data_IF_694034146684
#
_entry.id   IF_694034146684
#
_cell.length_a   1.000
_cell.length_b   1.000
_cell.length_c   1.000
_cell.angle_alpha   90.00
_cell.angle_beta   90.00
_cell.angle_gamma   90.00
#
_symmetry.space_group_name_H-M   'P 1'
#
loop_
_entity.id
_entity.type
_entity.pdbx_description
1 polymer ?
#
# COMPACT_ATOMS: atom_id res chain seq x y z
N UNK A 1 1.49 -92.55 -56.03
CA UNK A 1 0.17 -91.49 -55.64
C UNK A 1 -0.33 -91.44 -54.40
N UNK A 2 -0.08 -90.88 -53.94
CA UNK A 2 -1.14 -89.84 -53.22
C UNK A 2 -0.86 -88.38 -51.84
N UNK A 3 -1.32 -87.59 -52.10
CA UNK A 3 -1.14 -85.66 -51.66
C UNK A 3 -2.08 -85.46 -50.32
N UNK A 4 -1.91 -84.46 -50.16
CA UNK A 4 -2.54 -83.36 -49.30
C UNK A 4 -1.22 -83.09 -48.15
N UNK A 5 -2.08 -81.99 -47.27
CA UNK A 5 -1.72 -80.61 -47.72
C UNK A 5 -1.27 -79.75 -46.22
N UNK A 6 -0.83 -78.52 -46.11
CA UNK A 6 -0.54 -77.86 -44.72
C UNK A 6 -1.81 -76.76 -44.00
N UNK A 7 -1.95 -77.23 -43.08
CA UNK A 7 -2.97 -76.22 -42.08
C UNK A 7 -2.28 -75.09 -41.69
N UNK A 8 -2.22 -74.00 -42.04
CA UNK A 8 -2.37 -72.69 -41.53
C UNK A 8 -3.10 -71.61 -41.80
N UNK A 9 -3.57 -70.92 -41.34
CA UNK A 9 -4.10 -69.18 -41.34
C UNK A 9 -5.86 -69.68 -41.00
N UNK A 10 -6.08 -69.54 -39.24
CA UNK A 10 -7.29 -68.89 -39.14
C UNK A 10 -7.23 -67.98 -37.74
N UNK A 11 -6.18 -67.45 -37.26
CA UNK A 11 -5.90 -67.04 -35.93
C UNK A 11 -5.29 -65.53 -35.73
N UNK A 12 -5.58 -64.94 -37.14
CA UNK A 12 -5.08 -63.67 -37.18
C UNK A 12 -5.87 -62.51 -37.47
N UNK A 13 -7.32 -62.66 -37.60
CA UNK A 13 -7.92 -61.85 -37.75
C UNK A 13 -9.31 -61.10 -36.61
N UNK A 14 -9.05 -61.62 -35.19
CA UNK A 14 -9.83 -61.05 -34.12
C UNK A 14 -9.29 -59.68 -33.25
N UNK A 15 -7.55 -59.58 -33.22
CA UNK A 15 -7.08 -58.75 -32.69
C UNK A 15 -7.13 -57.56 -33.25
N UNK A 16 -7.59 -57.17 -35.01
CA UNK A 16 -7.51 -56.15 -35.49
C UNK A 16 -8.65 -55.09 -35.10
N UNK A 17 -9.75 -55.41 -34.13
CA UNK A 17 -11.39 -54.51 -34.01
C UNK A 17 -10.99 -53.65 -32.84
N UNK A 18 -10.02 -53.95 -31.81
CA UNK A 18 -10.22 -52.78 -30.50
C UNK A 18 -8.81 -51.83 -30.76
N UNK A 19 -8.49 -51.75 -32.24
CA UNK A 19 -7.48 -50.84 -32.65
C UNK A 19 -8.22 -49.21 -33.50
N UNK A 20 -9.28 -49.32 -33.48
CA UNK A 20 -9.95 -48.10 -33.70
C UNK A 20 -10.62 -47.31 -32.35
N UNK A 21 -9.46 -46.58 -32.11
CA UNK A 21 -9.84 -45.50 -31.03
C UNK A 21 -10.16 -44.77 -31.82
N UNK A 22 -11.39 -45.18 -31.62
CA UNK A 22 -12.45 -43.89 -32.02
C UNK A 22 -12.27 -42.36 -31.89
N UNK A 23 -11.99 -41.23 -32.90
CA UNK A 23 -11.80 -40.04 -32.27
C UNK A 23 -12.84 -39.60 -31.67
N UNK A 24 -12.65 -39.49 -30.45
CA UNK A 24 -13.31 -39.28 -29.50
C UNK A 24 -14.11 -37.59 -29.67
N UNK A 25 -15.00 -37.47 -29.93
CA UNK A 25 -15.25 -36.15 -30.38
C UNK A 25 -14.78 -35.27 -28.81
N UNK A 26 -14.42 -34.00 -29.43
CA UNK A 26 -14.09 -32.88 -28.23
C UNK A 26 -15.77 -32.32 -27.95
N UNK A 27 -16.28 -32.89 -26.39
CA UNK A 27 -17.65 -32.22 -25.74
C UNK A 27 -16.88 -32.08 -24.73
N UNK A 28 -18.16 -31.69 -23.95
CA UNK A 28 -18.35 -31.26 -22.62
C UNK A 28 -17.88 -32.81 -21.50
N UNK A 29 -18.72 -33.72 -22.11
CA UNK A 29 -18.73 -34.83 -21.21
C UNK A 29 -17.50 -35.57 -21.68
N UNK A 30 -16.97 -35.59 -22.59
CA UNK A 30 -15.43 -35.84 -23.22
C UNK A 30 -14.16 -35.60 -21.95
N UNK A 31 -14.10 -33.87 -22.22
CA UNK A 31 -13.48 -33.70 -21.42
C UNK A 31 -13.88 -33.81 -19.92
N UNK A 32 -14.80 -33.81 -19.24
CA UNK A 32 -15.16 -34.24 -17.34
C UNK A 32 -14.60 -35.56 -17.75
N UNK A 33 -14.62 -36.52 -18.40
CA UNK A 33 -14.30 -37.78 -18.04
C UNK A 33 -12.61 -37.88 -18.48
N UNK A 34 -11.92 -36.80 -19.71
CA UNK A 34 -10.38 -36.59 -19.41
C UNK A 34 -9.89 -36.36 -18.15
N UNK A 35 -10.84 -35.70 -17.15
CA UNK A 35 -10.35 -35.94 -15.63
C UNK A 35 -9.52 -36.77 -15.00
N UNK A 36 -10.24 -37.64 -15.43
CA UNK A 36 -9.90 -39.38 -14.33
C UNK A 36 -8.85 -39.75 -15.21
N UNK A 37 -8.26 -39.86 -16.30
CA UNK A 37 -7.83 -40.52 -16.92
C UNK A 37 -6.01 -40.46 -16.75
N UNK A 38 -5.56 -41.38 -17.01
CA UNK A 38 -3.58 -41.22 -17.46
C UNK A 38 -3.34 -40.29 -18.57
N UNK A 39 -4.12 -40.22 -19.44
CA UNK A 39 -3.80 -39.68 -20.90
C UNK A 39 -4.95 -38.58 -20.12
N UNK A 40 -5.43 -37.88 -19.69
CA UNK A 40 -6.31 -37.16 -19.69
C UNK A 40 -5.34 -35.32 -19.52
N UNK A 41 -4.35 -35.26 -18.90
CA UNK A 41 -4.03 -34.02 -18.69
C UNK A 41 -2.95 -33.44 -20.34
N UNK A 42 -2.65 -34.19 -20.90
CA UNK A 42 -2.42 -33.90 -22.12
C UNK A 42 -3.57 -33.68 -23.16
N UNK A 43 -4.81 -34.69 -23.05
CA UNK A 43 -5.86 -34.43 -24.09
C UNK A 43 -6.33 -32.61 -23.38
N UNK A 44 -6.56 -32.82 -22.00
CA UNK A 44 -7.22 -31.42 -22.10
C UNK A 44 -6.26 -30.45 -22.14
N UNK A 45 -4.94 -30.44 -21.87
CA UNK A 45 -3.90 -29.28 -22.33
C UNK A 45 -4.50 -29.04 -24.30
N UNK A 46 -4.13 -29.65 -25.26
CA UNK A 46 -4.20 -29.64 -26.51
C UNK A 46 -5.78 -29.11 -26.75
N UNK A 47 -7.00 -29.79 -25.94
CA UNK A 47 -8.22 -28.80 -25.87
C UNK A 47 -7.94 -27.50 -25.63
N UNK A 48 -7.46 -27.22 -24.79
CA UNK A 48 -7.30 -25.70 -24.26
C UNK A 48 -6.46 -25.09 -25.79
N UNK A 49 -5.71 -25.66 -26.18
CA UNK A 49 -4.33 -25.39 -26.66
C UNK A 49 -5.29 -24.88 -28.61
N UNK A 50 -5.91 -25.71 -28.47
CA UNK A 50 -6.80 -25.73 -29.92
C UNK A 50 -7.11 -24.64 -30.43
N UNK A 51 -7.11 -23.99 -31.41
CA UNK A 51 -7.59 -22.40 -32.04
C UNK A 51 -8.87 -22.39 -32.57
N UNK A 52 -8.65 -23.86 -33.43
CA UNK A 52 -10.06 -24.41 -34.00
C UNK A 52 -11.29 -25.15 -32.92
N UNK A 53 -11.21 -25.15 -32.08
CA UNK A 53 -12.35 -25.71 -31.12
C UNK A 53 -13.45 -25.05 -30.70
N UNK A 54 -14.33 -25.06 -30.00
CA UNK A 54 -15.56 -23.46 -29.47
C UNK A 54 -14.56 -23.24 -28.20
N UNK A 55 -14.72 -21.75 -28.13
CA UNK A 55 -13.93 -21.12 -27.02
C UNK A 55 -14.47 -21.83 -25.78
N UNK A 56 -15.61 -21.78 -25.69
CA UNK A 56 -16.46 -22.59 -24.11
C UNK A 56 -15.86 -23.78 -23.86
N UNK A 57 -15.44 -24.96 -24.71
CA UNK A 57 -15.00 -26.06 -24.76
C UNK A 57 -13.82 -25.66 -24.32
N UNK A 58 -12.35 -25.14 -25.20
CA UNK A 58 -11.18 -24.99 -24.62
C UNK A 58 -10.90 -24.19 -23.06
N UNK A 59 -12.49 -23.45 -22.62
CA UNK A 59 -12.22 -22.61 -21.01
C UNK A 59 -12.86 -24.29 -20.36
N UNK A 60 -13.73 -24.94 -20.76
CA UNK A 60 -13.72 -25.73 -19.81
C UNK A 60 -12.82 -26.89 -19.48
N UNK A 61 -11.88 -27.07 -20.46
CA UNK A 61 -10.76 -28.03 -20.75
C UNK A 61 -10.00 -27.27 -19.80
N UNK A 62 -9.65 -25.94 -19.40
CA UNK A 62 -8.69 -24.99 -18.49
C UNK A 62 -9.11 -25.41 -17.14
N UNK A 63 -10.35 -24.99 -17.04
CA UNK A 63 -11.25 -25.23 -15.77
C UNK A 63 -10.89 -26.46 -14.95
N UNK A 64 -11.05 -27.76 -16.01
CA UNK A 64 -10.54 -28.57 -15.59
C UNK A 64 -8.85 -29.20 -15.37
N UNK A 65 -7.99 -28.52 -15.99
CA UNK A 65 -6.52 -28.23 -15.76
C UNK A 65 -6.19 -27.26 -14.46
N UNK A 66 -7.40 -26.39 -14.19
CA UNK A 66 -7.13 -25.33 -13.11
C UNK A 66 -7.23 -26.75 -11.83
N UNK A 67 -8.78 -27.57 -11.86
CA UNK A 67 -9.06 -28.59 -10.60
C UNK A 67 -8.08 -29.52 -10.46
N UNK A 68 -7.19 -29.56 -11.38
CA UNK A 68 -6.43 -30.45 -10.93
C UNK A 68 -5.27 -30.04 -10.47
N UNK A 69 -4.74 -29.06 -9.98
CA UNK A 69 -3.21 -28.19 -9.87
C UNK A 69 -2.13 -27.51 -11.04
N UNK A 70 -3.14 -27.77 -12.40
CA UNK A 70 -2.34 -27.83 -13.48
C UNK A 70 -2.19 -25.84 -13.81
N UNK A 71 -2.60 -25.33 -13.13
CA UNK A 71 -2.41 -23.54 -13.21
C UNK A 71 -1.44 -23.12 -13.83
N UNK A 72 -0.08 -23.08 -13.66
CA UNK A 72 0.64 -23.17 -14.40
C UNK A 72 1.18 -22.87 -15.79
N UNK A 73 0.23 -24.50 -16.76
CA UNK A 73 0.22 -24.77 -17.90
C UNK A 73 -1.03 -23.84 -18.16
N UNK A 74 -2.30 -24.01 -17.70
CA UNK A 74 -3.40 -23.07 -18.37
C UNK A 74 -2.80 -21.66 -18.47
N UNK A 75 -2.14 -20.86 -17.74
CA UNK A 75 -1.26 -19.72 -18.05
C UNK A 75 -0.35 -19.68 -19.09
N UNK A 76 0.60 -20.90 -19.25
CA UNK A 76 1.66 -20.50 -20.74
C UNK A 76 0.70 -20.62 -21.79
N UNK A 77 -0.29 -21.58 -21.77
CA UNK A 77 -1.19 -21.93 -23.27
C UNK A 77 -1.90 -20.79 -23.75
N UNK A 78 -2.39 -19.80 -22.47
CA UNK A 78 -3.00 -18.44 -22.92
C UNK A 78 -1.92 -17.54 -22.77
N UNK A 79 -0.46 -17.38 -22.52
CA UNK A 79 0.31 -16.39 -23.06
C UNK A 79 0.74 -16.94 -24.87
N UNK A 80 0.66 -18.01 -25.20
CA UNK A 80 0.76 -18.46 -26.17
C UNK A 80 -0.35 -18.51 -27.25
N UNK A 81 -1.70 -18.01 -26.65
CA UNK A 81 -2.85 -17.97 -27.79
C UNK A 81 -2.82 -16.79 -28.09
N UNK A 82 -3.36 -16.43 -29.54
CA UNK A 82 -3.51 -15.21 -30.31
C UNK A 82 -4.29 -14.07 -29.42
N UNK A 83 -4.19 -13.52 -29.47
CA UNK A 83 -5.04 -12.08 -28.27
C UNK A 83 -6.65 -12.01 -28.80
N UNK A 84 -6.94 -11.91 -29.73
CA UNK A 84 -8.53 -12.42 -30.29
C UNK A 84 -9.10 -13.70 -29.47
N UNK A 85 -8.34 -15.33 -29.42
CA UNK A 85 -8.80 -15.87 -29.59
C UNK A 85 -8.64 -16.33 -27.62
N UNK A 86 -7.27 -15.19 -26.71
CA UNK A 86 -7.08 -15.78 -25.37
C UNK A 86 -8.49 -15.14 -24.88
N UNK A 87 -8.99 -13.81 -25.50
CA UNK A 87 -10.03 -12.70 -24.93
C UNK A 87 -11.31 -13.72 -24.91
N UNK A 88 -11.74 -14.41 -25.85
CA UNK A 88 -12.93 -15.45 -26.22
C UNK A 88 -12.65 -16.61 -25.06
N UNK A 89 -11.61 -17.38 -25.09
CA UNK A 89 -11.63 -18.60 -24.30
C UNK A 89 -11.70 -17.59 -22.62
N UNK A 90 -10.99 -16.67 -21.94
CA UNK A 90 -11.00 -16.05 -20.83
C UNK A 90 -12.25 -15.75 -20.44
N UNK A 91 -13.23 -15.02 -21.51
CA UNK A 91 -14.68 -14.71 -20.77
C UNK A 91 -15.78 -16.04 -20.90
N UNK A 92 -14.92 -17.15 -21.14
CA UNK A 92 -15.80 -18.14 -21.04
C UNK A 92 -15.31 -19.47 -19.52
N UNK A 93 -14.46 -18.61 -19.51
CA UNK A 93 -13.12 -19.43 -18.21
C UNK A 93 -13.36 -18.61 -16.68
N UNK A 94 -13.68 -17.40 -16.78
CA UNK A 94 -14.11 -16.88 -15.40
C UNK A 94 -15.41 -17.51 -15.06
N UNK A 95 -16.48 -17.16 -15.51
CA UNK A 95 -17.45 -18.00 -14.91
C UNK A 95 -17.54 -18.88 -14.23
N UNK A 96 -16.58 -19.78 -15.18
CA UNK A 96 -16.63 -21.44 -14.15
C UNK A 96 -15.69 -21.63 -13.52
N UNK A 97 -14.66 -21.02 -13.57
CA UNK A 97 -14.16 -20.85 -12.33
C UNK A 97 -14.33 -20.01 -11.35
N UNK A 98 -15.54 -18.92 -11.31
CA UNK A 98 -16.39 -18.52 -10.12
C UNK A 98 -17.45 -19.57 -9.43
N UNK A 99 -17.99 -20.54 -10.43
CA UNK A 99 -18.90 -21.57 -10.13
C UNK A 99 -17.81 -22.46 -9.36
N UNK A 100 -16.60 -22.79 -9.46
CA UNK A 100 -15.71 -23.44 -8.20
C UNK A 100 -15.30 -23.00 -7.05
N UNK A 101 -14.75 -21.37 -7.14
CA UNK A 101 -14.86 -20.41 -6.24
C UNK A 101 -15.74 -19.90 -5.29
N UNK A 102 -16.89 -20.25 -5.58
CA UNK A 102 -17.74 -19.70 -4.84
C UNK A 102 -17.70 -20.74 -3.51
N UNK A 103 -18.46 -19.98 -2.79
CA UNK A 103 -18.84 -20.36 -1.04
C UNK A 103 -20.20 -19.81 -0.70
N UNK A 104 -20.87 -20.92 -0.43
CA UNK A 104 -22.40 -19.74 -0.14
C UNK A 104 -22.51 -19.49 1.29
N UNK A 105 -21.39 -20.15 2.05
CA UNK A 105 -21.38 -19.57 3.69
C UNK A 105 -20.51 -17.94 3.61
N UNK A 106 -21.34 -17.39 4.29
CA UNK A 106 -20.33 -15.84 4.12
C UNK A 106 -19.26 -16.02 5.62
N UNK A 107 -19.48 -16.81 6.81
CA UNK A 107 -18.56 -17.35 7.39
C UNK A 107 -17.93 -18.38 7.64
N UNK A 108 -17.96 -19.54 6.24
CA UNK A 108 -17.19 -20.58 6.35
C UNK A 108 -16.09 -19.90 5.28
N UNK A 109 -14.88 -20.74 5.80
CA UNK A 109 -13.80 -20.92 4.87
C UNK A 109 -13.61 -21.77 3.89
N UNK A 110 -12.97 -21.32 3.20
CA UNK A 110 -12.60 -21.90 1.68
C UNK A 110 -12.01 -23.04 1.35
N UNK A 111 -12.63 -24.23 0.81
CA UNK A 111 -11.82 -25.47 0.65
C UNK A 111 -10.63 -24.99 -0.32
N UNK A 112 -9.77 -25.70 -0.18
CA UNK A 112 -8.39 -25.55 -1.03
C UNK A 112 -8.78 -25.56 -2.87
N UNK A 113 -9.58 -26.57 -3.37
CA UNK A 113 -10.15 -25.92 -4.77
C UNK A 113 -10.67 -24.68 -4.67
N UNK A 114 -11.47 -23.70 -4.08
CA UNK A 114 -12.32 -22.81 -4.09
C UNK A 114 -11.05 -21.69 -4.01
N UNK A 115 -9.90 -22.00 -3.16
CA UNK A 115 -8.64 -20.74 -3.47
C UNK A 115 -8.22 -20.60 -4.53
N UNK A 116 -8.12 -22.32 -4.90
CA UNK A 116 -7.34 -22.50 -6.15
C UNK A 116 -7.63 -21.39 -7.55
N UNK A 117 -9.32 -21.78 -7.72
CA UNK A 117 -10.36 -21.33 -8.29
C UNK A 117 -10.02 -19.96 -8.30
N UNK A 118 -10.29 -19.30 -7.22
CA UNK A 118 -10.20 -17.74 -7.10
C UNK A 118 -9.26 -17.23 -7.28
N UNK A 119 -7.51 -17.70 -7.13
CA UNK A 119 -6.41 -17.72 -7.06
C UNK A 119 -6.00 -17.67 -8.97
N UNK A 120 -6.66 -18.45 -9.26
CA UNK A 120 -6.87 -18.34 -11.00
C UNK A 120 -7.73 -17.12 -11.99
N UNK A 121 -8.86 -16.50 -11.19
CA UNK A 121 -9.38 -15.69 -11.00
C UNK A 121 -8.61 -14.26 -11.37
N UNK A 122 -7.96 -14.37 -10.15
CA UNK A 122 -7.03 -13.09 -9.95
C UNK A 122 -6.32 -13.13 -11.32
N UNK A 123 -5.46 -14.32 -11.43
CA UNK A 123 -4.17 -14.46 -12.66
C UNK A 123 -4.81 -14.13 -13.90
N UNK A 124 -6.36 -14.57 -14.45
CA UNK A 124 -7.02 -13.93 -15.63
C UNK A 124 -7.31 -12.79 -15.98
N UNK A 125 -6.97 -11.91 -14.95
CA UNK A 125 -7.23 -10.46 -15.16
C UNK A 125 -6.43 -9.98 -16.15
N UNK A 126 -5.30 -10.30 -16.48
CA UNK A 126 -4.37 -9.57 -17.54
C UNK A 126 -4.94 -10.00 -18.87
N UNK A 127 -5.57 -11.16 -18.88
CA UNK A 127 -5.90 -11.66 -19.93
C UNK A 127 -7.10 -11.09 -20.70
N UNK A 128 -8.37 -10.86 -20.45
CA UNK A 128 -9.67 -10.29 -19.59
C UNK A 128 -9.66 -9.19 -20.76
N UNK A 129 -10.49 -8.73 -21.51
CA UNK A 129 -11.01 -7.68 -22.14
C UNK A 129 -11.42 -6.76 -20.41
N UNK A 130 -12.16 -5.70 -21.15
CA UNK A 130 -12.45 -4.67 -19.90
C UNK A 130 -14.23 -5.49 -19.33
N UNK A 131 -15.02 -5.71 -20.04
CA UNK A 131 -16.22 -6.81 -19.92
C UNK A 131 -15.67 -7.46 -18.90
N UNK A 132 -14.97 -8.41 -18.98
CA UNK A 132 -14.82 -9.76 -18.20
C UNK A 132 -13.89 -9.73 -17.09
N UNK A 133 -13.19 -8.32 -17.26
CA UNK A 133 -12.30 -8.08 -16.17
C UNK A 133 -13.02 -7.22 -15.31
N UNK A 134 -14.17 -6.27 -15.68
CA UNK A 134 -15.24 -5.90 -14.38
C UNK A 134 -15.86 -7.13 -14.29
N UNK A 135 -16.20 -8.09 -14.78
CA UNK A 135 -17.17 -9.78 -14.19
C UNK A 135 -16.17 -10.15 -12.99
N UNK A 136 -14.86 -10.34 -13.39
CA UNK A 136 -13.91 -11.01 -12.63
C UNK A 136 -13.96 -10.44 -11.47
N UNK A 137 -13.58 -9.45 -10.95
CA UNK A 137 -13.51 -7.69 -9.95
C UNK A 137 -14.69 -7.69 -9.28
N UNK A 138 -16.10 -7.99 -10.21
CA UNK A 138 -17.17 -8.60 -9.28
C UNK A 138 -17.21 -9.91 -8.27
N UNK A 139 -16.55 -11.09 -8.88
CA UNK A 139 -16.64 -12.23 -8.62
C UNK A 139 -15.38 -12.03 -7.21
N UNK A 140 -14.56 -11.41 -7.45
CA UNK A 140 -13.05 -11.62 -6.10
C UNK A 140 -13.78 -10.63 -5.19
N UNK A 141 -14.51 -9.40 -5.62
CA UNK A 141 -15.16 -8.99 -4.36
C UNK A 141 -16.18 -9.36 -3.91
N UNK A 142 -16.91 -10.59 -4.70
CA UNK A 142 -18.31 -11.17 -3.54
C UNK A 142 -17.47 -12.03 -2.81
N UNK A 143 -16.34 -12.99 -3.65
CA UNK A 143 -15.20 -13.61 -2.71
C UNK A 143 -15.12 -13.43 -1.51
N UNK A 144 -14.74 -11.84 -1.05
CA UNK A 144 -13.44 -11.27 -0.46
C UNK A 144 -14.64 -10.69 0.58
N UNK A 145 -15.41 -9.74 0.03
CA UNK A 145 -16.24 -8.97 0.97
C UNK A 145 -17.29 -9.39 1.76
N UNK A 146 -17.20 -10.50 2.46
CA UNK A 146 -17.94 -10.53 3.27
C UNK A 146 -17.22 -10.99 5.08
N UNK A 147 -18.00 -11.29 6.37
CA UNK A 147 -18.17 -11.27 7.45
C UNK A 147 -16.57 -12.21 7.68
N UNK A 148 -16.37 -13.39 6.97
CA UNK A 148 -14.71 -14.34 7.29
C UNK A 148 -13.97 -13.83 6.27
N UNK A 149 -13.96 -12.65 5.89
CA UNK A 149 -12.64 -11.61 5.18
C UNK A 149 -11.51 -11.77 6.04
N UNK A 150 -11.24 -11.73 7.67
CA UNK A 150 -10.08 -12.55 7.95
C UNK A 150 -9.35 -13.69 7.65
N UNK A 151 -9.85 -14.86 7.58
CA UNK A 151 -9.77 -16.09 7.18
C UNK A 151 -9.55 -16.35 6.00
N UNK A 152 -10.18 -15.25 5.08
CA UNK A 152 -10.58 -15.77 3.99
C UNK A 152 -9.05 -14.40 2.77
N UNK A 153 -8.83 -13.54 3.84
CA UNK A 153 -7.29 -12.67 2.78
C UNK A 153 -6.37 -13.33 3.12
N UNK A 154 -5.88 -14.86 3.54
CA UNK A 154 -4.88 -15.27 3.89
C UNK A 154 -4.96 -16.70 2.69
N UNK A 155 -5.97 -16.88 2.29
CA UNK A 155 -5.89 -17.86 1.95
C UNK A 155 -5.76 -18.20 0.17
N UNK A 156 -4.37 -18.80 -0.10
CA UNK A 156 -4.22 -18.71 -1.41
C UNK A 156 -2.46 -17.77 -1.78
N UNK A 157 -2.52 -18.20 -3.03
CA UNK A 157 -1.01 -17.20 -3.19
C UNK A 157 -0.90 -15.73 -3.50
N UNK A 158 -2.36 -15.50 -4.08
CA UNK A 158 -2.51 -13.83 -3.57
C UNK A 158 -3.45 -13.35 -2.78
N UNK A 159 -2.90 -12.97 -1.55
CA UNK A 159 -3.99 -11.96 -0.33
C UNK A 159 -4.77 -10.78 -0.50
N UNK A 160 -5.51 -11.23 0.32
CA UNK A 160 -7.07 -10.27 -0.22
C UNK A 160 -6.36 -8.57 0.08
N UNK A 161 -5.86 -7.77 0.42
CA UNK A 161 -6.19 -6.27 0.14
C UNK A 161 -4.75 -6.32 -1.11
N UNK A 162 -4.41 -7.14 -1.32
CA UNK A 162 -3.44 -7.18 -3.16
C UNK A 162 -4.60 -7.64 -4.10
N UNK A 163 -5.51 -8.28 -3.89
CA UNK A 163 -6.75 -8.36 -4.34
C UNK A 163 -7.88 -7.25 -4.44
N UNK A 164 -8.05 -6.69 -3.45
CA UNK A 164 -8.60 -5.71 -2.98
C UNK A 164 -8.00 -4.09 -3.94
N UNK A 165 -6.39 -4.29 -3.71
CA UNK A 165 -5.87 -2.99 -4.19
C UNK A 165 -5.66 -3.15 -5.95
N UNK A 166 -5.73 -4.69 -5.83
CA UNK A 166 -5.97 -4.63 -7.93
C UNK A 166 -7.14 -4.43 -8.16
N UNK A 167 -8.62 -4.35 -7.50
CA UNK A 167 -10.03 -4.14 -8.46
C UNK A 167 -9.93 -2.50 -7.78
N UNK A 168 -9.46 -1.94 -6.73
CA UNK A 168 -9.39 -0.38 -6.67
C UNK A 168 -10.72 -0.26 -6.02
N UNK A 169 -11.11 1.29 -6.42
CA UNK A 169 -11.82 2.28 -5.84
C UNK A 169 -13.51 1.10 -6.08
N UNK A 170 -13.82 0.28 -6.27
CA UNK A 170 -15.64 -0.17 -6.62
C UNK A 170 -15.40 -1.31 -5.62
N UNK A 171 -14.54 -1.93 -4.79
CA UNK A 171 -14.57 -2.57 -4.08
C UNK A 171 -15.11 -1.45 -2.70
N UNK A 172 -14.92 -0.89 -2.38
CA UNK A 172 -14.83 0.19 -1.14
C UNK A 172 -16.55 -0.37 -0.56
N UNK A 173 -17.07 -0.11 -1.24
CA UNK A 173 -18.64 0.24 -0.55
C UNK A 173 -19.36 -1.63 -0.35
N UNK A 174 -18.44 -2.42 -0.85
CA UNK A 174 -18.93 -3.42 -0.24
C UNK A 174 -17.72 -4.03 0.76
N UNK A 175 -17.20 -3.49 1.10
CA UNK A 175 -15.62 -3.61 1.85
C UNK A 175 -16.24 -2.60 3.21
N UNK A 176 -16.96 -1.19 3.02
CA UNK A 176 -17.18 -0.87 4.31
C UNK A 176 -18.26 -1.84 4.66
N UNK A 177 -19.30 -2.41 4.27
CA UNK A 177 -20.72 -2.82 4.45
C UNK A 177 -20.22 -4.20 5.28
N UNK A 178 -18.96 -4.94 5.17
CA UNK A 178 -18.71 -5.84 5.81
C UNK A 178 -18.06 -4.97 7.50
N UNK A 179 -17.25 -3.91 7.50
CA UNK A 179 -17.00 -3.25 8.71
C UNK A 179 -18.48 -3.26 9.54
N UNK A 180 -19.32 -2.32 8.89
CA UNK A 180 -20.60 -2.51 9.63
C UNK A 180 -21.23 -3.27 9.88
N UNK A 181 -21.30 -4.30 8.99
CA UNK A 181 -21.94 -5.63 9.31
C UNK A 181 -21.47 -5.86 11.09
N UNK A 182 -19.55 -6.72 10.95
CA UNK A 182 -18.98 -6.37 11.98
C UNK A 182 -19.55 -5.52 13.61
N UNK A 183 -19.81 -3.98 12.91
CA UNK A 183 -19.93 -3.10 13.98
C UNK A 183 -21.34 -2.94 14.68
N UNK A 184 -22.39 -3.77 14.17
CA UNK A 184 -23.83 -3.59 14.34
C UNK A 184 -24.32 -5.02 14.62
N UNK A 185 -23.23 -5.90 14.59
CA UNK A 185 -23.98 -7.90 14.81
C UNK A 185 -24.13 -7.48 16.67
N UNK A 186 -25.33 -8.37 16.95
CA UNK A 186 -25.86 -8.35 18.07
C UNK A 186 -25.05 -9.18 19.07
N UNK A 187 -25.75 -8.79 20.67
CA UNK A 187 -24.80 -9.49 21.45
C UNK A 187 -23.60 -8.59 21.83
N UNK A 188 -23.29 -7.37 21.75
CA UNK A 188 -21.92 -6.39 21.56
C UNK A 188 -21.55 -5.45 23.10
N UNK A 189 -22.67 -5.92 23.77
CA UNK A 189 -23.07 -4.86 24.90
C UNK A 189 -22.04 -4.78 26.16
N UNK A 190 -21.47 -6.00 26.42
CA UNK A 190 -19.98 -6.37 27.30
C UNK A 190 -19.06 -6.27 26.37
N UNK A 191 -18.83 -6.47 25.37
CA UNK A 191 -17.59 -6.83 24.63
C UNK A 191 -17.51 -6.74 23.16
N UNK A 192 -17.67 -5.74 22.23
CA UNK A 192 -17.26 -6.09 20.93
C UNK A 192 -16.64 -6.57 20.40
N UNK A 193 -17.05 -6.99 19.31
CA UNK A 193 -16.29 -8.03 18.24
C UNK A 193 -15.17 -6.79 17.47
N UNK A 194 -13.70 -7.57 17.58
CA UNK A 194 -13.04 -6.80 16.71
C UNK A 194 -12.86 -6.81 15.17
N UNK A 195 -12.57 -5.36 14.95
CA UNK A 195 -12.37 -4.94 13.57
C UNK A 195 -10.85 -6.06 12.88
N UNK A 196 -10.95 -6.60 12.38
CA UNK A 196 -9.76 -7.45 11.79
C UNK A 196 -8.59 -6.54 11.24
N UNK A 197 -7.40 -6.95 11.32
CA UNK A 197 -5.93 -6.11 10.21
C UNK A 197 -6.52 -5.87 9.12
N UNK A 198 -6.56 -7.20 8.45
CA UNK A 198 -6.88 -7.51 7.03
C UNK A 198 -8.11 -6.88 6.88
N UNK A 199 -8.58 -6.84 7.33
CA UNK A 199 -10.06 -5.89 7.25
C UNK A 199 -9.98 -4.66 6.94
N UNK A 200 -9.20 -3.92 7.93
CA UNK A 200 -9.05 -2.65 7.78
C UNK A 200 -7.87 -2.57 6.47
N UNK A 201 -6.71 -3.35 6.74
CA UNK A 201 -5.77 -3.26 5.67
C UNK A 201 -6.62 -3.01 3.81
N UNK A 202 -7.38 -4.00 3.76
CA UNK A 202 -8.51 -4.42 2.69
C UNK A 202 -9.29 -3.17 2.40
N UNK A 203 -9.79 -2.40 3.24
CA UNK A 203 -10.69 -1.21 3.37
C UNK A 203 -10.21 -0.30 2.92
N UNK A 204 -8.40 0.02 3.52
CA UNK A 204 -7.86 0.84 2.80
C UNK A 204 -6.73 0.36 1.58
N UNK A 205 -6.74 -0.39 1.00
CA UNK A 205 -6.44 -0.74 0.09
C UNK A 205 -7.00 -0.23 -1.33
N UNK A 206 -8.22 -0.30 -1.19
CA UNK A 206 -9.26 0.28 -2.30
C UNK A 206 -8.68 1.35 -2.91
N UNK A 207 -8.51 2.61 -2.23
CA UNK A 207 -7.59 3.51 -2.91
C UNK A 207 -9.19 4.35 -3.01
N UNK A 208 -10.12 4.30 -2.66
CA UNK A 208 -11.22 4.80 -2.63
C UNK A 208 -11.23 6.41 -1.19
N UNK A 209 -11.44 7.47 -1.78
CA UNK A 209 -11.35 8.40 -0.82
C UNK A 209 -12.62 8.43 0.31
N UNK A 210 -13.50 7.91 -0.12
CA UNK A 210 -14.67 7.48 1.32
C UNK A 210 -14.26 6.52 1.90
N UNK A 211 -13.84 5.51 1.69
CA UNK A 211 -13.12 4.37 2.14
C UNK A 211 -11.77 4.88 3.63
N UNK A 212 -11.15 5.82 2.57
CA UNK A 212 -9.96 6.47 3.63
C UNK A 212 -10.71 7.04 4.56
N UNK A 213 -11.41 7.80 4.58
CA UNK A 213 -12.15 8.72 5.47
C UNK A 213 -12.96 7.63 6.77
N UNK A 214 -13.50 6.58 6.20
CA UNK A 214 -14.16 6.03 7.08
C UNK A 214 -12.59 4.83 7.85
N UNK A 215 -12.08 4.36 7.58
CA UNK A 215 -10.97 3.96 8.21
C UNK A 215 -10.17 5.16 9.27
N UNK A 216 -10.60 6.68 8.42
CA UNK A 216 -10.13 7.35 9.68
C UNK A 216 -11.04 7.76 11.11
N UNK A 217 -12.41 7.30 10.08
CA UNK A 217 -13.64 7.76 11.24
C UNK A 217 -13.50 6.34 12.77
N UNK A 218 -12.67 5.33 11.97
CA UNK A 218 -12.64 4.11 13.30
C UNK A 218 -11.63 4.76 14.03
N UNK A 219 -10.66 5.54 13.20
CA UNK A 219 -9.26 5.47 14.55
C UNK A 219 -10.07 6.29 15.85
N UNK A 220 -11.23 7.04 15.48
CA UNK A 220 -12.18 7.64 16.80
C UNK A 220 -12.60 7.10 17.32
N UNK A 221 -12.95 5.73 16.75
CA UNK A 221 -14.38 5.15 17.50
C UNK A 221 -13.89 4.42 18.85
N UNK A 222 -14.37 4.22 19.60
CA UNK A 222 -14.63 3.90 21.29
C UNK A 222 -15.20 2.49 20.99
N UNK A 223 -14.22 1.38 20.93
CA UNK A 223 -14.57 0.24 20.68
C UNK A 223 -14.27 -0.77 21.89
N UNK A 224 -14.07 0.05 23.01
CA UNK A 224 -13.17 -0.64 23.76
C UNK A 224 -11.82 -1.76 23.60
N UNK A 225 -11.33 -1.56 22.54
CA UNK A 225 -9.89 -1.78 21.97
C UNK A 225 -9.10 -0.58 21.58
N UNK A 226 -8.54 -0.52 22.66
CA UNK A 226 -7.21 0.79 22.86
C UNK A 226 -6.26 0.13 22.07
N UNK A 227 -6.02 -0.53 21.19
CA UNK A 227 -5.10 -0.98 20.20
C UNK A 227 -5.28 -0.64 18.41
N UNK A 228 -6.80 -0.19 18.57
CA UNK A 228 -7.58 0.15 17.35
C UNK A 228 -7.58 1.49 16.41
N UNK A 229 -6.99 2.10 16.69
CA UNK A 229 -6.37 4.05 16.30
C UNK A 229 -5.20 3.41 15.75
N UNK A 230 -4.52 2.55 15.99
CA UNK A 230 -2.93 2.35 16.22
C UNK A 230 -3.38 1.23 14.99
N UNK A 231 -3.98 0.23 15.11
CA UNK A 231 -3.99 -0.79 13.60
C UNK A 231 -4.93 0.03 12.48
N UNK A 232 -5.88 0.77 12.71
CA UNK A 232 -6.20 1.82 11.75
C UNK A 232 -5.30 2.30 10.84
N UNK A 233 -4.81 3.46 11.67
CA UNK A 233 -3.75 4.28 10.97
C UNK A 233 -2.67 3.19 10.59
N UNK A 234 -2.68 2.08 10.92
CA UNK A 234 -1.16 1.35 10.10
C UNK A 234 -1.82 0.41 8.93
N UNK A 235 -3.25 0.44 8.37
CA UNK A 235 -3.44 -0.21 7.98
C UNK A 235 -3.72 1.36 6.43
N UNK A 236 -3.73 2.23 6.77
CA UNK A 236 -4.15 3.22 6.07
C UNK A 236 -2.09 3.43 5.73
N UNK A 237 -1.29 3.59 6.40
CA UNK A 237 0.37 3.28 6.37
C UNK A 237 0.49 2.42 5.44
N UNK A 238 0.27 0.89 5.48
CA UNK A 238 0.57 0.51 5.12
C UNK A 238 0.05 0.45 3.27
N UNK A 239 -0.92 0.93 3.27
CA UNK A 239 -1.59 0.80 1.60
C UNK A 239 -0.75 2.18 1.05
N UNK A 240 -0.31 3.30 1.56
CA UNK A 240 -0.27 4.27 0.92
C UNK A 240 1.10 4.57 1.33
N UNK A 241 2.17 4.36 2.06
CA UNK A 241 3.21 3.95 2.35
C UNK A 241 4.22 3.37 2.19
N UNK A 242 4.16 2.03 2.57
CA UNK A 242 5.52 0.95 2.71
C UNK A 242 4.17 -0.27 3.07
N UNK A 243 3.52 -0.87 1.63
CA UNK A 243 2.94 -2.07 1.94
C UNK A 243 3.72 -3.16 2.41
N UNK A 244 5.18 -3.12 2.33
CA UNK A 244 6.01 -4.42 2.59
C UNK A 244 6.33 -5.19 1.16
N UNK A 245 6.16 -4.82 0.30
CA UNK A 245 6.00 -5.32 -0.70
C UNK A 245 4.95 -6.18 -1.25
N UNK A 246 3.67 -6.26 -0.51
CA UNK A 246 2.10 -7.11 -0.84
C UNK A 246 1.76 -6.80 -1.89
N UNK A 247 1.66 -5.13 -2.55
CA UNK A 247 1.21 -4.89 -3.49
C UNK A 247 1.71 -3.77 -3.64
N UNK A 248 1.24 -2.69 -4.87
CA UNK A 248 1.77 -1.49 -5.19
C UNK A 248 1.24 -0.42 -4.39
N UNK A 249 2.01 0.58 -3.79
CA UNK A 249 1.23 1.55 -3.16
C UNK A 249 0.33 2.13 -3.64
N UNK A 250 -0.98 2.37 -2.98
CA UNK A 250 -2.22 2.87 -3.65
C UNK A 250 -2.06 5.07 -4.04
N UNK A 251 -2.07 5.43 -4.89
CA UNK A 251 -2.02 6.76 -5.33
C UNK A 251 -2.76 7.69 -4.36
N UNK A 252 -1.76 8.94 -3.70
CA UNK A 252 -2.04 9.43 -2.91
C UNK A 252 -3.13 10.09 -3.09
N UNK A 253 -3.94 10.60 -4.20
CA UNK A 253 -5.46 11.42 -4.87
C UNK A 253 -6.31 11.15 -3.84
N UNK A 254 -6.56 9.81 -3.54
CA UNK A 254 -7.63 9.52 -2.34
C UNK A 254 -7.35 10.04 -0.93
N UNK A 255 -6.34 10.15 -0.46
CA UNK A 255 -5.81 10.77 0.90
C UNK A 255 -6.51 12.37 1.13
N UNK A 256 -5.78 13.37 -0.27
CA UNK A 256 -6.18 14.89 -0.28
C UNK A 256 -7.47 15.24 0.48
N UNK A 257 -8.78 14.49 0.25
CA UNK A 257 -10.21 14.80 0.37
C UNK A 257 -10.09 14.91 2.30
N UNK A 258 -9.00 14.18 3.25
CA UNK A 258 -9.25 13.71 4.56
C UNK A 258 -7.44 14.28 5.18
N UNK A 259 -6.75 14.59 4.52
CA UNK A 259 -5.53 15.75 4.67
C UNK A 259 -6.10 16.39 5.92
N UNK A 260 -7.13 17.04 6.13
CA UNK A 260 -7.87 18.14 7.27
C UNK A 260 -7.71 16.85 8.43
N UNK A 261 -8.29 15.79 8.81
CA UNK A 261 -8.95 14.68 9.37
C UNK A 261 -7.50 13.75 9.83
N UNK A 262 -6.57 13.58 9.28
CA UNK A 262 -5.12 13.56 9.01
C UNK A 262 -4.45 14.26 10.64
N UNK A 263 -4.22 15.69 10.00
CA UNK A 263 -3.93 16.87 10.87
C UNK A 263 -4.08 16.71 12.50
N UNK A 264 -5.68 16.34 11.88
CA UNK A 264 -6.24 16.69 13.79
C UNK A 264 -5.83 15.32 14.23
N UNK A 265 -5.66 14.24 13.58
CA UNK A 265 -5.38 12.78 14.30
C UNK A 265 -3.70 13.01 14.75
N UNK A 266 -3.55 13.67 14.30
CA UNK A 266 -1.98 13.73 14.22
C UNK A 266 -1.37 14.69 15.79
N UNK A 267 -2.55 15.88 15.92
CA UNK A 267 -2.26 16.99 17.36
C UNK A 267 -3.24 16.52 18.21
N UNK A 268 -3.77 15.42 18.50
CA UNK A 268 -4.37 15.03 19.32
C UNK A 268 -3.52 13.82 20.23
N UNK A 269 -3.17 14.53 21.79
CA UNK A 269 -2.54 14.17 22.63
C UNK A 269 -3.21 12.76 23.30
N UNK A 270 -4.06 12.30 22.94
CA UNK A 270 -4.69 11.19 23.70
C UNK A 270 -4.60 10.21 22.03
N UNK A 271 -4.42 10.08 21.18
CA UNK A 271 -3.66 9.26 20.14
C UNK A 271 -2.71 8.63 20.58
N UNK A 272 -2.08 7.32 20.18
CA UNK A 272 -0.82 6.88 20.20
C UNK A 272 0.05 7.06 19.75
N UNK A 273 1.49 7.53 20.01
CA UNK A 273 2.36 8.26 19.27
C UNK A 273 2.90 7.37 17.93
N UNK A 274 2.54 5.99 17.62
CA UNK A 274 2.39 5.08 15.91
C UNK A 274 1.66 5.85 15.43
N UNK A 275 0.32 6.02 15.71
CA UNK A 275 -0.77 6.75 14.76
C UNK A 275 -0.93 8.00 14.87
N UNK A 276 -0.25 9.01 15.43
CA UNK A 276 0.32 9.88 15.12
C UNK A 276 1.52 9.91 13.69
N UNK A 277 2.44 9.79 14.11
CA UNK A 277 3.62 9.61 13.26
C UNK A 277 2.88 8.71 11.81
N UNK A 278 2.04 7.68 11.86
CA UNK A 278 1.37 7.37 10.28
C UNK A 278 0.58 8.00 10.21
N UNK A 279 -0.14 9.21 10.57
CA UNK A 279 -0.94 10.46 10.18
C UNK A 279 0.26 11.28 9.31
N UNK A 280 0.87 11.90 9.91
CA UNK A 280 2.25 12.32 9.41
C UNK A 280 2.58 11.92 8.34
N UNK A 281 3.27 10.81 8.13
CA UNK A 281 3.64 9.89 6.85
C UNK A 281 2.46 10.29 5.75
N UNK A 282 1.31 9.71 6.11
CA UNK A 282 0.29 9.85 5.43
C UNK A 282 0.15 10.89 4.88
N UNK A 283 0.20 12.30 5.63
CA UNK A 283 0.32 13.82 4.68
C UNK A 283 1.57 13.87 4.05
N UNK A 284 2.54 13.48 4.11
CA UNK A 284 3.79 13.40 3.56
C UNK A 284 3.64 13.04 2.16
N UNK A 285 2.90 12.37 1.91
CA UNK A 285 2.56 11.19 0.64
C UNK A 285 2.07 11.71 -0.45
N UNK A 286 1.17 12.48 0.21
CA UNK A 286 0.47 13.48 -0.38
C UNK A 286 1.34 14.51 -1.58
N UNK A 287 2.59 15.03 -0.70
CA UNK A 287 3.27 15.46 -2.08
C UNK A 287 3.07 17.29 -1.70
N UNK A 288 3.74 18.09 -2.40
CA UNK A 288 3.50 19.42 -2.61
C UNK A 288 2.34 20.25 -3.90
N UNK A 289 1.65 21.40 -3.42
CA UNK A 289 1.42 21.45 -1.92
C UNK A 289 0.96 21.26 -1.27
N UNK A 290 -0.09 20.28 -1.94
CA UNK A 290 -1.36 19.82 -0.22
C UNK A 290 -0.69 19.45 0.78
N UNK A 291 0.64 19.00 1.21
CA UNK A 291 1.23 18.60 2.17
C UNK A 291 1.64 19.61 3.06
N UNK A 292 2.04 20.78 2.37
CA UNK A 292 3.13 22.15 3.20
C UNK A 292 2.25 22.70 4.11
N UNK A 293 1.14 23.37 3.40
CA UNK A 293 0.49 24.39 5.09
C UNK A 293 -0.34 23.43 6.40
N UNK A 294 -0.91 22.08 5.83
CA UNK A 294 -0.92 20.88 7.27
C UNK A 294 0.10 20.76 8.19
N UNK A 295 0.87 20.35 7.45
CA UNK A 295 2.06 20.22 8.36
C UNK A 295 3.29 21.40 8.75
N UNK A 296 2.87 22.36 7.98
CA UNK A 296 3.31 23.83 8.54
C UNK A 296 2.69 24.14 9.92
N UNK A 297 1.10 23.93 9.62
CA UNK A 297 0.14 24.33 10.48
C UNK A 297 0.30 23.14 11.91
N UNK A 298 1.43 22.51 12.00
CA UNK A 298 1.60 21.33 13.10
C UNK A 298 3.02 22.02 13.94
N UNK A 299 3.45 22.87 13.65
CA UNK A 299 5.04 23.14 13.89
C UNK A 299 4.71 24.29 15.14
N UNK A 300 3.57 24.90 15.11
CA UNK A 300 3.25 25.73 16.26
C UNK A 300 2.88 25.08 17.48
N UNK A 301 1.93 23.73 16.95
CA UNK A 301 1.15 23.39 18.06
C UNK A 301 1.57 22.64 18.93
N UNK A 302 1.13 23.14 20.52
CA UNK A 302 1.91 22.56 22.07
C UNK A 302 1.75 21.35 21.78
N UNK A 303 2.68 20.37 22.11
CA UNK A 303 2.56 19.01 22.54
C UNK A 303 3.63 18.58 23.54
N UNK A 304 2.77 17.77 24.95
CA UNK A 304 3.84 17.27 26.02
C UNK A 304 4.95 16.89 26.09
N UNK A 305 5.35 16.08 24.79
CA UNK A 305 6.54 15.62 24.10
C UNK A 305 7.50 16.67 23.25
N UNK A 306 8.51 17.24 24.03
CA UNK A 306 9.41 18.28 23.54
C UNK A 306 10.05 18.40 22.41
N UNK A 307 9.72 16.76 21.68
CA UNK A 307 10.66 16.21 20.52
C UNK A 307 9.67 16.68 19.42
N UNK A 308 8.40 17.30 19.33
CA UNK A 308 7.41 17.47 18.61
C UNK A 308 7.68 18.83 17.97
N UNK A 309 8.39 19.85 18.49
CA UNK A 309 8.51 20.80 17.91
C UNK A 309 9.85 20.47 16.82
N UNK A 310 10.66 19.57 16.87
CA UNK A 310 11.60 19.58 15.64
C UNK A 310 10.93 18.56 14.89
N UNK A 311 9.99 17.77 14.74
CA UNK A 311 9.34 16.39 13.81
C UNK A 311 8.29 17.22 12.94
N UNK A 312 7.32 18.56 13.33
CA UNK A 312 6.40 19.27 11.86
C UNK A 312 7.60 19.46 11.43
N UNK A 313 8.58 20.75 11.78
CA UNK A 313 9.50 21.19 10.76
C UNK A 313 10.13 20.06 9.53
N UNK A 314 10.78 19.18 9.90
CA UNK A 314 11.17 17.90 9.66
C UNK A 314 10.83 16.94 8.38
N UNK A 315 9.45 17.02 8.82
CA UNK A 315 8.17 16.60 8.09
C UNK A 315 7.93 17.45 6.81
N UNK A 316 7.80 18.81 6.93
CA UNK A 316 7.32 19.63 6.24
C UNK A 316 8.36 20.08 5.28
N UNK A 317 9.70 20.20 5.71
CA UNK A 317 10.89 20.24 4.87
C UNK A 317 11.30 19.11 3.99
N UNK A 318 10.47 17.39 4.30
CA UNK A 318 10.52 16.84 3.44
C UNK A 318 10.04 16.91 2.47
N UNK A 319 8.44 16.84 2.54
CA UNK A 319 7.30 17.33 1.82
C UNK A 319 7.98 18.59 0.88
N UNK A 320 8.02 19.65 1.11
CA UNK A 320 7.68 20.49 0.41
C UNK A 320 9.10 21.42 -0.62
N UNK A 321 10.20 20.59 0.23
CA UNK A 321 11.79 20.52 -0.33
C UNK A 321 11.95 22.34 -0.14
N UNK A 322 12.33 23.13 -0.89
CA UNK A 322 13.05 24.46 -1.12
C UNK A 322 11.54 25.23 -0.55
N UNK A 323 10.56 25.06 -1.59
CA UNK A 323 9.57 25.62 -1.54
C UNK A 323 8.92 25.78 0.48
N UNK A 324 9.31 24.83 0.79
CA UNK A 324 8.31 24.68 2.84
C UNK A 324 10.20 25.40 3.21
N UNK A 325 11.31 26.30 3.07
CA UNK A 325 12.04 26.75 3.53
C UNK A 325 11.75 27.64 4.47
N UNK A 326 10.87 28.37 3.47
CA UNK A 326 10.26 30.22 4.26
C UNK A 326 9.15 29.61 5.18
N UNK A 327 8.17 29.30 5.35
CA UNK A 327 7.34 28.73 5.76
C UNK A 327 7.47 28.25 6.88
N UNK A 328 8.14 27.12 6.40
CA UNK A 328 8.33 26.55 7.74
C UNK A 328 9.15 26.99 9.26
N UNK A 329 10.30 27.31 8.57
CA UNK A 329 10.93 28.63 9.32
C UNK A 329 10.58 29.40 10.09
N UNK A 330 9.45 29.96 9.38
CA UNK A 330 8.53 31.35 10.09
C UNK A 330 7.43 31.20 11.02
N UNK A 331 6.95 29.65 10.74
CA UNK A 331 5.72 29.02 12.02
C UNK A 331 7.07 28.14 12.61
N UNK A 332 7.84 28.36 13.03
CA UNK A 332 8.80 28.17 14.21
C UNK A 332 9.00 29.03 15.22
N UNK A 333 8.15 28.62 16.28
CA UNK A 333 7.72 29.39 17.82
C UNK A 333 9.32 30.03 18.11
N UNK A 334 9.05 31.32 18.57
CA UNK A 334 10.50 31.71 19.08
C UNK A 334 10.11 30.86 21.11
N UNK A 335 10.68 29.68 21.04
CA UNK A 335 10.90 28.87 22.15
C UNK A 335 12.24 28.41 22.42
N UNK A 336 12.28 27.53 23.28
CA UNK A 336 13.30 26.43 23.82
C UNK A 336 13.80 25.98 22.66
N UNK A 337 15.36 25.54 22.13
CA UNK A 337 15.48 24.67 20.61
C UNK A 337 17.14 24.32 21.54
N UNK A 338 17.26 23.40 21.33
CA UNK A 338 18.31 22.36 21.74
C UNK A 338 19.51 22.33 20.43
N UNK A 339 20.93 23.20 20.28
CA UNK A 339 21.22 23.53 18.95
C UNK A 339 21.50 21.92 18.12
N UNK A 340 21.63 20.68 18.79
CA UNK A 340 22.13 19.16 17.90
C UNK A 340 21.06 19.07 17.32
N UNK A 341 19.85 18.71 18.11
CA UNK A 341 18.74 18.33 17.36
C UNK A 341 18.02 19.16 16.47
N UNK A 342 18.01 20.88 16.53
CA UNK A 342 17.60 21.79 15.40
C UNK A 342 18.87 21.47 14.15
N UNK A 343 19.75 21.00 14.22
CA UNK A 343 20.73 20.55 13.51
C UNK A 343 20.39 19.71 12.52
N UNK A 344 19.94 18.43 13.55
CA UNK A 344 19.94 17.38 13.03
C UNK A 344 18.86 17.42 11.86
N UNK A 345 17.65 17.67 12.51
CA UNK A 345 15.88 17.63 12.15
C UNK A 345 15.71 18.90 11.18
N UNK A 346 16.24 20.46 10.79
CA UNK A 346 16.07 21.27 10.49
C UNK A 346 17.53 22.10 9.47
N UNK A 347 18.11 22.55 10.23
CA UNK A 347 19.77 22.66 9.42
C UNK A 347 20.38 22.28 8.64
N UNK A 348 20.27 20.87 8.35
CA UNK A 348 21.17 19.78 7.65
C UNK A 348 20.05 19.76 6.42
N UNK A 349 19.12 19.18 6.96
CA UNK A 349 18.10 18.64 6.10
C UNK A 349 18.47 20.06 5.14
N UNK A 350 17.75 21.55 5.25
CA UNK A 350 17.73 22.87 4.59
C UNK A 350 19.18 22.64 3.75
N UNK A 351 20.21 22.38 4.52
CA UNK A 351 21.81 22.53 3.96
C UNK A 351 21.66 21.64 2.57
N UNK A 352 21.23 20.44 2.81
CA UNK A 352 21.47 19.26 2.00
C UNK A 352 20.61 19.20 0.65
N UNK A 353 19.39 20.17 0.60
CA UNK A 353 18.89 20.55 -0.55
C UNK A 353 19.42 20.82 -1.94
N UNK A 354 18.96 20.63 -3.34
CA UNK A 354 19.44 21.40 -3.99
C UNK A 354 17.78 21.84 -4.71
N UNK A 355 18.30 22.83 -5.72
CA UNK A 355 19.66 22.91 -5.98
C UNK A 355 19.98 24.40 -5.20
N UNK A 356 21.57 24.21 -4.92
CA UNK A 356 22.07 24.99 -3.53
C UNK A 356 22.01 26.67 -3.87
N UNK A 357 21.83 27.08 -4.81
CA UNK A 357 21.72 28.67 -5.03
C UNK A 357 20.23 29.19 -4.84
N UNK A 358 19.01 28.21 -4.80
CA UNK A 358 17.84 28.39 -4.61
C UNK A 358 18.21 28.46 -3.37
N UNK A 359 17.93 27.42 -2.41
CA UNK A 359 18.17 27.49 -0.84
C UNK A 359 19.12 28.20 -0.33
N UNK A 360 20.34 29.02 -0.78
CA UNK A 360 20.62 30.22 -0.52
C UNK A 360 19.92 31.60 -0.60
N UNK A 361 19.03 31.60 -1.31
CA UNK A 361 18.17 32.85 -2.06
C UNK A 361 17.33 32.55 -0.99
N UNK A 362 16.55 31.41 -0.50
CA UNK A 362 15.71 31.51 0.66
C UNK A 362 16.33 31.75 1.96
N UNK A 363 17.23 31.13 2.49
CA UNK A 363 18.19 31.30 3.36
C UNK A 363 18.53 33.02 3.73
N UNK A 364 18.69 33.27 2.77
CA UNK A 364 19.41 35.26 2.57
C UNK A 364 17.92 36.37 2.90
N UNK A 365 16.60 35.57 2.27
CA UNK A 365 15.38 36.42 3.08
C UNK A 365 15.14 35.93 4.48
N UNK A 366 15.36 35.09 4.89
CA UNK A 366 15.60 34.98 6.61
C UNK A 366 16.02 35.14 7.30
N UNK A 367 17.17 36.14 6.90
CA UNK A 367 18.41 36.70 7.80
C UNK A 367 17.34 37.93 8.45
N UNK A 368 16.47 38.63 7.29
CA UNK A 368 15.91 39.64 7.80
C UNK A 368 14.59 40.04 8.45
N UNK A 369 14.60 38.81 9.02
CA UNK A 369 12.74 38.51 9.41
C UNK A 369 13.00 38.71 11.15
N UNK A 370 11.61 38.82 11.12
CA UNK A 370 11.66 39.42 12.69
C UNK A 370 11.37 38.08 13.69
N UNK A 371 11.44 37.01 13.47
CA UNK A 371 11.44 35.74 14.08
C UNK A 371 13.15 35.51 14.33
N UNK A 372 13.35 35.57 15.81
CA UNK A 372 14.40 34.97 15.98
C UNK A 372 15.13 33.91 15.83
N UNK A 373 14.19 33.09 15.69
CA UNK A 373 13.98 31.39 15.14
C UNK A 373 14.85 31.52 13.93
N UNK A 374 14.10 32.71 12.76
CA UNK A 374 14.07 32.35 11.64
C UNK A 374 15.69 32.70 10.96
N UNK A 375 16.29 33.90 11.61
CA UNK A 375 17.69 34.18 11.60
C UNK A 375 18.45 33.20 11.88
N UNK A 376 18.73 32.40 13.48
CA UNK A 376 19.21 31.46 13.75
C UNK A 376 18.93 30.20 13.01
N UNK A 377 18.26 29.79 12.27
CA UNK A 377 18.27 29.02 11.11
C UNK A 377 19.20 29.16 10.04
N UNK A 378 19.01 30.40 9.48
CA UNK A 378 19.22 30.95 7.75
C UNK A 378 20.65 30.95 8.69
N UNK A 379 21.09 31.38 9.89
CA UNK A 379 23.14 31.82 10.12
C UNK A 379 23.42 30.49 10.26
N UNK A 380 22.91 29.33 11.06
CA UNK A 380 23.28 27.93 10.94
C UNK A 380 23.46 27.20 9.65
N UNK A 381 22.48 27.42 8.73
CA UNK A 381 22.05 26.63 7.46
C UNK A 381 23.17 27.31 6.51
N UNK A 382 23.60 28.68 6.58
CA UNK A 382 24.36 29.33 5.88
C UNK A 382 25.87 28.90 6.14
N UNK A 383 26.19 28.67 7.07
CA UNK A 383 27.64 28.23 7.87
C UNK A 383 27.89 26.69 7.45
N UNK A 384 27.12 25.65 7.72
CA UNK A 384 26.81 24.56 7.50
C UNK A 384 27.11 23.93 6.30
N UNK A 385 26.66 24.98 4.98
CA UNK A 385 26.41 24.86 3.77
C UNK A 385 28.18 25.89 3.10
N UNK A 386 28.85 26.19 4.11
CA UNK A 386 30.43 26.90 3.61
C UNK A 386 29.82 28.34 3.06
N UNK A 387 28.66 29.29 3.31
CA UNK A 387 28.42 29.99 2.23
C UNK A 387 29.85 30.85 2.19
N UNK A 388 30.80 31.16 1.84
CA UNK A 388 31.83 32.36 2.29
C UNK A 388 31.10 33.65 1.59
N UNK A 389 29.91 33.64 0.27
CA UNK A 389 29.89 34.92 -0.01
C UNK A 389 28.82 35.60 1.43
N UNK A 390 27.98 34.77 1.79
CA UNK A 390 26.70 35.49 2.90
C UNK A 390 27.76 35.48 4.39
N UNK A 391 29.02 35.74 4.23
CA UNK A 391 30.01 36.09 5.54
C UNK A 391 29.85 37.35 5.94
N UNK A 392 29.38 38.03 5.21
CA UNK A 392 29.60 39.72 5.72
C UNK A 392 28.07 39.84 6.31
N UNK A 393 27.07 39.30 5.75
CA UNK A 393 25.49 39.09 5.62
C UNK A 393 25.46 38.49 7.20
N UNK A 394 25.96 37.36 7.52
CA UNK A 394 25.95 36.65 8.94
C UNK A 394 26.60 37.29 10.01
N UNK A 395 27.83 37.92 9.47
CA UNK A 395 28.22 38.92 10.81
C UNK A 395 27.67 40.39 11.26
N UNK A 396 26.63 40.42 10.00
CA UNK A 396 25.97 41.73 10.62
C UNK A 396 24.85 41.76 11.22
N UNK A 397 24.32 40.56 11.39
CA UNK A 397 23.05 40.07 12.13
C UNK A 397 23.39 40.18 13.57
N UNK A 398 22.86 41.52 14.24
CA UNK A 398 23.71 42.22 15.75
C UNK A 398 22.15 42.25 16.41
N UNK A 399 22.16 40.88 17.28
CA UNK A 399 21.10 40.77 18.33
C UNK A 399 21.37 40.66 19.57
N UNK A 400 21.14 41.58 20.64
CA UNK A 400 21.14 40.83 21.64
C UNK A 400 20.19 39.36 22.33
N UNK A 401 19.04 39.07 21.46
CA UNK A 401 18.22 38.03 21.97
C UNK A 401 19.29 36.66 22.04
N UNK A 402 19.04 35.71 23.39
CA UNK A 402 19.40 34.46 23.74
C UNK A 402 18.76 33.56 23.14
N UNK A 403 19.90 32.81 22.89
CA UNK A 403 19.08 31.18 22.26
C UNK A 403 18.65 30.47 23.25
N UNK A 404 18.10 30.44 23.76
CA UNK A 404 17.60 29.73 25.04
C UNK A 404 16.98 28.36 24.34
N UNK A 405 17.91 27.29 26.11
CA UNK A 405 18.30 26.10 25.75
C UNK A 405 19.21 25.97 24.07
N UNK A 406 20.00 25.84 23.64
CA UNK A 406 21.36 26.38 22.79
C UNK A 406 22.14 24.72 23.18
N UNK A 407 22.27 24.58 24.92
CA UNK A 407 23.00 23.21 25.05
C UNK A 407 22.55 22.26 25.28
N UNK A 408 20.89 22.43 25.27
CA UNK A 408 20.14 21.38 26.10
C UNK A 408 19.97 21.18 27.68
N UNK A 409 19.58 20.36 27.77
CA UNK A 409 19.22 19.62 29.83
C UNK A 409 20.67 20.27 29.91
N UNK A 410 20.72 20.63 30.71
CA UNK A 410 21.90 21.08 31.59
C UNK A 410 21.28 20.59 33.06
N UNK A 411 20.25 20.53 33.49
CA UNK A 411 20.10 20.55 34.81
C UNK A 411 20.85 19.59 35.65
N UNK A 412 21.30 18.19 35.03
CA UNK A 412 22.56 17.30 35.37
C UNK A 412 23.68 17.58 35.42
N UNK A 413 24.07 18.85 35.24
CA UNK A 413 25.50 19.63 35.41
C UNK A 413 25.86 20.20 36.42
N UNK A 414 26.45 20.22 37.30
CA UNK A 414 27.28 21.32 38.61
C UNK A 414 27.29 22.85 37.89
N UNK A 415 26.44 23.80 38.60
CA UNK A 415 26.26 25.33 38.03
C UNK A 415 27.43 25.77 37.68
N UNK A 416 28.87 25.32 37.83
CA UNK A 416 30.03 25.80 37.47
C UNK A 416 30.35 25.72 35.67
N UNK A 417 29.84 24.41 35.34
CA UNK A 417 30.03 23.15 34.48
C UNK A 417 28.70 23.67 33.33
N UNK A 418 27.93 24.54 34.05
CA UNK A 418 26.79 25.01 33.21
C UNK A 418 27.24 25.83 32.07
N UNK A 419 26.74 26.06 30.94
CA UNK A 419 27.48 26.93 29.67
C UNK A 419 26.19 27.77 29.33
N UNK A 420 26.73 29.52 29.41
CA UNK A 420 25.44 30.40 29.25
C UNK A 420 24.71 30.20 28.02
N UNK A 421 23.55 29.89 27.22
CA UNK A 421 23.45 30.23 26.09
C UNK A 421 23.86 31.20 25.43
N UNK A 422 24.26 31.49 24.01
CA UNK A 422 24.92 32.69 23.43
C UNK A 422 23.72 33.33 22.71
N UNK A 423 24.18 34.87 22.45
CA UNK A 423 23.21 35.47 21.92
C UNK A 423 22.92 35.00 20.57
N UNK A 424 22.18 35.39 19.54
CA UNK A 424 22.09 35.63 18.44
C UNK A 424 23.07 35.92 17.37
N UNK A 425 23.79 37.10 17.80
CA UNK A 425 24.79 37.85 17.43
C UNK A 425 26.08 37.14 18.05
N UNK A 426 26.71 36.83 19.13
CA UNK A 426 27.28 36.34 19.46
C UNK A 426 27.44 34.87 18.36
N UNK A 427 26.96 33.87 18.08
CA UNK A 427 26.35 32.92 17.22
C UNK A 427 26.81 33.59 15.91
N UNK A 428 26.13 34.25 15.75
CA UNK A 428 25.85 34.57 13.97
C UNK A 428 27.94 35.11 14.00
N UNK A 429 28.46 35.79 14.78
CA UNK A 429 29.93 36.56 14.27
C UNK A 429 30.86 35.30 14.61
N UNK A 430 30.81 34.03 15.69
CA UNK A 430 31.29 33.33 16.19
C UNK A 430 31.78 32.23 14.38
N UNK A 431 30.62 31.88 13.35
CA UNK A 431 30.39 31.41 12.34
C UNK A 431 30.84 31.86 11.07
N UNK A 432 30.81 33.65 10.95
CA UNK A 432 31.14 34.51 10.09
C UNK A 432 32.39 34.49 10.10
N UNK A 433 33.38 34.16 11.45
CA UNK A 433 34.67 34.00 11.70
C UNK A 433 35.41 32.65 11.18
N UNK A 434 34.61 31.62 11.10
CA UNK A 434 34.77 30.09 10.85
C UNK A 434 34.32 29.55 9.32
N UNK A 435 34.13 30.85 8.82
CA UNK A 435 33.94 30.95 7.22
C UNK A 435 34.92 31.33 6.23
#
# INVERSE_FOLDING_TARGET
MSARRPIALVFASLIALVALGACEKTDHESIDKWQSTKKGPAKLKKALADESLDADLSAHAGANMIKKGRDPEVRSELDNMAPARRTAVVAKLAPRLWETARIEGEMQLPAPLQVQAKDALVSLRKYADDATRTQIDGYLVDWYAVPSFEGRAKAGAVLGPAVIRLIGPSAAKKMMRVVDGIIAAPGQEKMKKRLGDELLLGVAATGDPEAVKYVLDIVRMDRGDDTLPTRAMSALYKAYVDPGGLFDIVPPAALVPNVGTLVSIAKDDRVPGGAANDAVALIRVVGPPACIDPLVGMIAHPHPDPRWRYFGPDAALKCGGIKAIKPVVEAMPDQVYEKEKLAGSVILAIARMSPREQVVAELRGLLTEKSRMARWVAIETLAAMKSVEDKARIASVKSGERLVGFWGDQSGLDPKDRKPDPTLGQRAKELADGL
#
